data_IF_907552999124
#
_entry.id   IF_907552999124
#
_cell.length_a   1.000
_cell.length_b   1.000
_cell.length_c   1.000
_cell.angle_alpha   90.00
_cell.angle_beta   90.00
_cell.angle_gamma   90.00
#
_symmetry.space_group_name_H-M   'P 1'
#
loop_
_entity.id
_entity.type
_entity.pdbx_description
1 polymer ?
#
# COMPACT_ATOMS: atom_id res chain seq x y z
N UNK A 1 2.87 -2.78 -31.45
CA UNK A 1 2.90 -1.89 -30.34
C UNK A 1 4.43 -1.78 -29.79
N UNK A 2 5.28 -3.16 -30.56
CA UNK A 2 6.08 -3.53 -30.29
C UNK A 2 8.16 -2.52 -30.48
N UNK A 3 7.41 -2.04 -32.14
CA UNK A 3 8.82 -1.28 -32.88
C UNK A 3 9.24 0.26 -32.08
N UNK A 4 7.91 0.37 -31.18
CA UNK A 4 8.27 2.19 -30.63
C UNK A 4 9.32 2.02 -29.04
N UNK A 5 9.26 1.19 -28.59
CA UNK A 5 10.26 0.74 -27.79
C UNK A 5 11.75 0.64 -27.96
N UNK A 6 11.87 0.02 -29.35
CA UNK A 6 13.39 -0.41 -30.04
C UNK A 6 14.00 0.35 -30.42
N UNK A 7 13.38 1.67 -30.90
CA UNK A 7 14.20 2.80 -31.50
C UNK A 7 14.95 3.85 -30.82
N UNK A 8 15.08 3.47 -29.46
CA UNK A 8 16.13 4.52 -28.80
C UNK A 8 17.45 4.17 -29.25
N UNK A 9 18.30 5.20 -29.42
CA UNK A 9 19.78 4.73 -29.37
C UNK A 9 20.27 5.68 -27.77
N UNK A 10 20.97 4.43 -26.77
CA UNK A 10 21.10 4.48 -25.51
C UNK A 10 21.97 5.41 -25.72
N UNK A 11 23.14 5.13 -26.20
CA UNK A 11 24.77 5.81 -26.19
C UNK A 11 24.00 7.92 -26.40
N UNK A 12 23.13 8.10 -26.83
CA UNK A 12 22.31 9.74 -27.25
C UNK A 12 21.34 9.94 -26.06
N UNK A 13 21.25 9.10 -24.99
CA UNK A 13 19.95 9.43 -24.20
C UNK A 13 20.64 10.19 -23.05
N UNK A 14 20.27 11.20 -22.43
CA UNK A 14 20.48 11.49 -20.92
C UNK A 14 20.03 10.16 -20.08
N UNK A 15 20.70 10.32 -18.83
CA UNK A 15 20.57 9.42 -17.60
C UNK A 15 19.55 9.24 -17.29
N UNK A 16 18.52 10.58 -17.09
CA UNK A 16 17.10 10.72 -16.81
C UNK A 16 16.22 10.03 -18.01
N UNK A 17 17.04 9.78 -18.67
CA UNK A 17 15.91 9.19 -20.15
C UNK A 17 15.75 7.89 -20.50
N UNK A 18 17.67 6.98 -20.15
CA UNK A 18 17.61 6.13 -20.13
C UNK A 18 16.73 5.36 -18.82
N UNK A 19 16.90 6.26 -17.50
CA UNK A 19 15.81 5.96 -16.73
C UNK A 19 14.58 5.47 -17.28
N UNK A 20 13.81 6.57 -17.60
CA UNK A 20 12.31 6.66 -18.24
C UNK A 20 12.45 5.74 -19.00
N UNK A 21 12.91 5.11 -20.33
CA UNK A 21 13.30 3.79 -21.02
C UNK A 21 13.12 2.76 -20.13
N UNK A 22 13.90 2.72 -19.58
CA UNK A 22 13.82 1.23 -18.49
C UNK A 22 12.81 1.03 -17.65
N UNK A 23 12.07 2.07 -17.06
CA UNK A 23 11.20 2.06 -16.54
C UNK A 23 9.85 1.68 -17.58
N UNK A 24 9.78 2.51 -18.59
CA UNK A 24 8.72 2.06 -19.37
C UNK A 24 9.26 0.45 -20.09
N UNK A 25 10.09 -0.37 -20.20
CA UNK A 25 10.23 -1.72 -20.69
C UNK A 25 9.94 -2.22 -19.43
N UNK A 26 10.28 -2.11 -18.24
CA UNK A 26 9.84 -2.92 -17.42
C UNK A 26 8.46 -3.17 -16.73
N UNK A 27 7.85 -2.00 -17.29
CA UNK A 27 6.54 -1.64 -16.76
C UNK A 27 5.75 -2.59 -17.96
N UNK A 28 6.39 -2.31 -19.65
CA UNK A 28 5.50 -3.09 -20.44
C UNK A 28 5.56 -4.77 -20.57
N UNK A 29 6.64 -5.15 -20.15
CA UNK A 29 7.33 -6.49 -19.80
C UNK A 29 6.45 -7.41 -18.27
N UNK A 30 6.08 -6.41 -17.36
CA UNK A 30 5.35 -6.60 -16.52
C UNK A 30 4.00 -7.04 -16.82
N UNK A 31 3.24 -6.01 -17.64
CA UNK A 31 1.91 -6.27 -18.10
C UNK A 31 1.77 -7.07 -19.18
N UNK A 32 2.28 -7.18 -20.02
CA UNK A 32 2.80 -8.38 -21.17
C UNK A 32 2.44 -9.64 -20.38
N UNK A 33 3.26 -10.20 -19.64
CA UNK A 33 3.29 -11.17 -18.54
C UNK A 33 1.80 -11.67 -17.62
N UNK A 34 1.59 -10.42 -17.44
CA UNK A 34 -0.17 -10.32 -16.62
C UNK A 34 -1.37 -10.75 -17.67
N UNK A 35 -1.40 -9.66 -18.53
CA UNK A 35 -1.99 -10.06 -19.60
C UNK A 35 -2.40 -11.80 -20.47
N UNK A 36 -1.41 -12.13 -20.01
CA UNK A 36 -0.90 -14.21 -20.98
C UNK A 36 -1.23 -14.30 -19.76
N UNK A 37 -1.30 -14.26 -18.54
CA UNK A 37 -1.95 -15.35 -17.48
C UNK A 37 -3.88 -15.02 -17.16
N UNK A 38 -3.78 -13.97 -17.94
CA UNK A 38 -4.97 -13.57 -17.93
C UNK A 38 -6.36 -13.85 -18.75
N UNK A 39 -6.15 -15.12 -19.43
CA UNK A 39 -7.12 -16.13 -20.13
C UNK A 39 -8.18 -16.76 -19.41
N UNK A 40 -7.96 -16.38 -17.73
CA UNK A 40 -8.71 -16.91 -16.55
C UNK A 40 -9.00 -15.80 -15.91
N UNK A 41 -10.54 -15.24 -16.18
CA UNK A 41 -11.00 -13.77 -15.61
C UNK A 41 -11.00 -13.67 -14.34
N UNK A 42 -10.30 -14.87 -13.10
CA UNK A 42 -10.19 -14.70 -11.87
C UNK A 42 -9.04 -14.51 -11.59
N UNK A 43 -7.94 -14.44 -13.03
CA UNK A 43 -6.55 -14.06 -12.69
C UNK A 43 -6.17 -12.31 -12.27
N UNK A 44 -5.63 -11.96 -11.67
CA UNK A 44 -5.27 -10.72 -11.52
C UNK A 44 -4.80 -9.86 -13.05
N UNK A 45 -4.75 -9.05 -13.37
CA UNK A 45 -4.34 -8.54 -14.55
C UNK A 45 -4.01 -7.06 -14.34
N UNK A 46 -2.80 -6.65 -15.03
CA UNK A 46 -2.72 -5.47 -14.57
C UNK A 46 -2.15 -4.99 -16.48
N UNK A 47 -2.90 -3.44 -16.72
CA UNK A 47 -2.70 -3.06 -18.17
C UNK A 47 -1.53 -1.47 -18.03
N UNK A 48 -1.57 -0.95 -18.65
CA UNK A 48 -1.61 0.39 -18.49
C UNK A 48 -1.94 1.09 -19.87
N UNK A 49 -2.01 2.59 -20.21
CA UNK A 49 -1.71 3.74 -20.72
C UNK A 49 -1.41 4.44 -20.83
N UNK A 50 -0.18 4.87 -21.77
CA UNK A 50 0.46 6.37 -21.60
C UNK A 50 0.04 7.64 -21.67
N UNK A 51 -0.08 8.63 -21.03
CA UNK A 51 -0.89 9.71 -20.83
C UNK A 51 -0.28 10.97 -21.46
N UNK A 52 1.07 11.02 -20.70
CA UNK A 52 2.12 11.90 -21.86
C UNK A 52 3.42 11.63 -21.86
N UNK A 53 3.83 12.13 -22.77
CA UNK A 53 5.46 12.18 -23.12
C UNK A 53 6.14 12.94 -22.85
N UNK A 54 7.34 13.19 -22.64
CA UNK A 54 8.17 13.65 -23.03
C UNK A 54 8.84 13.93 -24.62
N UNK A 55 9.62 15.46 -24.91
CA UNK A 55 10.29 15.75 -26.13
C UNK A 55 10.21 15.00 -27.06
N UNK A 56 11.01 13.34 -26.72
CA UNK A 56 11.71 13.07 -27.42
C UNK A 56 10.85 11.38 -26.85
N UNK A 57 9.15 11.80 -26.73
CA UNK A 57 8.62 10.81 -26.84
C UNK A 57 8.83 10.01 -25.71
N UNK A 58 9.72 9.94 -24.83
CA UNK A 58 9.32 8.60 -23.22
C UNK A 58 8.56 9.70 -22.45
N UNK A 59 7.46 8.38 -21.98
CA UNK A 59 6.47 8.28 -20.79
C UNK A 59 6.55 9.18 -19.75
N UNK A 60 6.38 10.05 -19.18
CA UNK A 60 5.99 10.93 -17.90
C UNK A 60 5.03 10.70 -17.35
N UNK A 61 3.71 10.30 -17.90
CA UNK A 61 2.55 9.81 -17.31
C UNK A 61 2.19 8.35 -17.69
N UNK A 62 1.29 8.02 -16.90
CA UNK A 62 0.83 6.26 -16.84
C UNK A 62 -0.60 6.18 -16.50
N UNK A 63 -1.31 5.93 -16.78
CA UNK A 63 -2.41 5.23 -15.98
C UNK A 63 -2.89 3.88 -16.32
N UNK A 64 -2.65 3.54 -14.97
CA UNK A 64 -2.97 1.90 -14.31
C UNK A 64 -4.11 1.04 -14.21
N UNK A 65 -4.22 0.01 -15.10
CA UNK A 65 -5.68 -0.40 -14.73
C UNK A 65 -5.18 -1.56 -13.87
N UNK A 66 -6.11 -2.20 -12.97
CA UNK A 66 -5.79 -3.07 -12.40
C UNK A 66 -6.75 -3.84 -12.18
N UNK A 67 -6.86 -5.36 -12.65
CA UNK A 67 -8.60 -5.83 -12.31
C UNK A 67 -8.09 -7.47 -11.31
N UNK A 68 -8.42 -7.16 -10.08
CA UNK A 68 -8.44 -7.91 -8.69
C UNK A 68 -9.63 -7.19 -8.41
N UNK A 69 -9.85 -8.26 -7.37
CA UNK A 69 -10.82 -8.23 -6.13
C UNK A 69 -10.08 -7.23 -4.98
N UNK A 70 -10.71 -5.59 -4.57
CA UNK A 70 -9.96 -4.63 -3.74
C UNK A 70 -11.50 -4.62 -2.96
N UNK A 71 -11.42 -3.80 -1.76
CA UNK A 71 -12.32 -2.87 -0.58
C UNK A 71 -12.12 -1.68 -1.38
N UNK A 72 -13.41 -1.28 -1.46
CA UNK A 72 -13.24 0.15 -2.21
C UNK A 72 -14.34 1.28 -1.08
N UNK A 73 -14.58 0.51 -0.26
CA UNK A 73 -15.74 1.28 0.49
C UNK A 73 -16.66 0.27 1.94
N UNK A 74 -16.81 0.65 2.64
CA UNK A 74 -17.77 0.06 3.94
C UNK A 74 -19.12 0.54 3.42
N UNK A 75 -19.88 -0.41 4.00
CA UNK A 75 -21.34 -0.37 4.20
C UNK A 75 -21.96 0.87 4.98
N UNK A 76 -22.95 1.48 5.30
CA UNK A 76 -23.37 3.10 6.10
C UNK A 76 -24.05 2.30 7.07
N UNK A 77 -24.58 0.89 7.23
CA UNK A 77 -25.61 0.58 8.32
C UNK A 77 -24.97 -0.83 8.77
N UNK A 78 -25.02 -0.57 9.69
CA UNK A 78 -24.69 -2.04 10.52
C UNK A 78 -23.42 -1.97 11.56
N UNK A 79 -23.73 -2.52 12.27
CA UNK A 79 -21.85 -3.16 12.96
C UNK A 79 -21.19 -4.32 13.34
N UNK A 80 -20.52 -4.77 12.90
CA UNK A 80 -19.21 -3.82 11.84
C UNK A 80 -20.06 -3.75 10.69
N UNK A 81 -19.31 -2.58 10.25
CA UNK A 81 -19.18 -2.09 8.90
C UNK A 81 -19.05 -3.05 7.61
N UNK A 82 -19.80 -3.90 7.48
CA UNK A 82 -19.14 -4.62 5.94
C UNK A 82 -18.80 -4.45 5.01
N UNK A 83 -17.43 -4.53 3.87
CA UNK A 83 -16.60 -4.24 3.15
C UNK A 83 -17.75 -4.46 1.79
N UNK A 84 -17.49 -3.26 0.87
CA UNK A 84 -17.84 -3.35 -0.36
C UNK A 84 -16.82 -3.38 -1.11
N UNK A 85 -17.08 -4.43 -1.92
CA UNK A 85 -15.79 -4.77 -3.09
C UNK A 85 -15.90 -5.02 -4.86
N UNK A 86 -14.56 -4.04 -4.94
CA UNK A 86 -14.54 -3.68 -6.55
C UNK A 86 -13.33 -4.59 -7.40
N UNK A 87 -13.53 -4.46 -8.47
CA UNK A 87 -12.89 -5.55 -8.88
C UNK A 87 -11.88 -4.56 -10.55
N UNK A 88 -12.04 -3.30 -10.38
CA UNK A 88 -11.47 -2.46 -11.76
C UNK A 88 -10.95 -1.25 -10.84
N UNK A 89 -9.71 -0.86 -11.14
CA UNK A 89 -9.28 -0.40 -10.42
C UNK A 89 -8.53 0.94 -11.14
N UNK A 90 -8.28 2.20 -10.94
CA UNK A 90 -7.50 2.90 -12.09
C UNK A 90 -6.56 3.96 -11.13
N UNK A 91 -5.45 3.66 -11.60
CA UNK A 91 -4.35 4.74 -11.03
C UNK A 91 -3.66 5.69 -11.95
N UNK A 92 -3.18 6.77 -11.40
CA UNK A 92 -2.39 7.97 -12.30
C UNK A 92 -1.10 7.51 -11.41
N UNK A 93 0.00 7.47 -12.63
CA UNK A 93 1.26 7.64 -12.39
C UNK A 93 2.00 8.72 -13.22
N UNK A 94 2.85 10.15 -12.24
CA UNK A 94 3.05 10.92 -12.56
C UNK A 94 5.09 10.56 -12.40
N UNK A 95 5.66 10.99 -13.35
CA UNK A 95 7.14 11.15 -12.76
C UNK A 95 7.25 12.42 -13.30
N UNK A 96 7.73 12.93 -11.83
CA UNK A 96 7.81 14.52 -12.04
C UNK A 96 9.33 14.56 -12.64
N UNK A 97 9.91 15.81 -13.34
CA UNK A 97 11.10 16.58 -13.87
C UNK A 97 11.93 16.14 -13.90
N UNK A 98 12.39 15.88 -11.90
CA UNK A 98 13.47 15.91 -11.26
C UNK A 98 13.43 14.59 -11.15
N UNK A 99 12.48 13.61 -11.31
CA UNK A 99 12.80 11.51 -11.66
C UNK A 99 13.78 11.34 -11.85
N UNK A 100 14.85 10.76 -11.80
CA UNK A 100 14.89 9.71 -10.44
C UNK A 100 15.49 10.10 -9.94
N UNK A 101 15.50 12.12 -9.42
CA UNK A 101 16.20 12.17 -8.31
C UNK A 101 15.96 11.89 -6.74
N UNK A 102 16.64 12.04 -6.04
CA UNK A 102 16.13 11.03 -4.29
C UNK A 102 15.05 12.43 -4.10
N UNK A 103 14.56 13.44 -4.19
CA UNK A 103 13.11 14.39 -4.22
C UNK A 103 12.40 14.29 -5.43
N UNK A 104 12.41 13.44 -6.55
CA UNK A 104 11.71 13.07 -7.75
C UNK A 104 11.00 11.98 -7.63
N UNK A 105 10.11 11.66 -6.23
CA UNK A 105 9.54 10.79 -6.18
C UNK A 105 8.41 10.20 -7.04
N UNK A 106 7.73 9.36 -7.72
CA UNK A 106 7.24 9.01 -8.37
C UNK A 106 5.55 9.21 -7.84
N UNK A 107 4.42 10.13 -8.35
CA UNK A 107 3.47 10.31 -7.82
C UNK A 107 2.08 9.70 -8.00
N UNK A 108 1.70 8.54 -7.36
CA UNK A 108 0.36 7.33 -7.51
C UNK A 108 -0.95 8.28 -6.80
N UNK A 109 -1.64 8.57 -7.13
CA UNK A 109 -3.05 8.55 -7.49
C UNK A 109 -4.00 7.69 -8.23
N UNK A 110 -4.87 7.00 -7.10
CA UNK A 110 -6.12 6.36 -7.43
C UNK A 110 -7.44 7.30 -8.27
N UNK A 111 -7.61 7.20 -9.36
CA UNK A 111 -8.55 7.52 -9.82
C UNK A 111 -10.41 7.15 -9.68
N UNK A 112 -10.48 5.95 -8.94
CA UNK A 112 -11.54 5.13 -8.89
C UNK A 112 -11.40 4.99 -6.81
N UNK A 113 -11.96 4.79 -6.55
CA UNK A 113 -12.26 4.63 -4.67
C UNK A 113 -11.45 3.53 -4.49
N UNK A 114 -10.95 3.15 -3.45
CA UNK A 114 -10.22 2.23 -2.59
C UNK A 114 -10.54 2.78 -1.45
N UNK A 115 -10.34 1.74 -0.58
CA UNK A 115 -10.73 1.72 0.98
C UNK A 115 -9.51 1.07 1.59
N UNK A 116 -8.36 1.45 2.08
CA UNK A 116 -7.11 0.59 2.38
C UNK A 116 -6.08 2.08 3.12
N UNK A 117 -5.67 1.38 3.97
CA UNK A 117 -5.12 2.52 4.90
C UNK A 117 -3.61 3.45 4.28
N UNK A 118 -2.89 3.07 3.47
CA UNK A 118 -2.26 3.10 3.05
C UNK A 118 -2.57 4.11 1.70
N UNK A 119 -3.89 4.45 1.47
CA UNK A 119 -4.47 5.15 0.55
C UNK A 119 -5.78 6.19 0.84
N UNK A 120 -5.00 7.43 0.86
CA UNK A 120 -6.41 8.63 1.15
C UNK A 120 -7.61 8.26 0.14
N UNK A 121 -8.38 8.08 1.31
CA UNK A 121 -10.05 7.76 0.66
C UNK A 121 -10.95 9.23 0.76
N UNK A 122 -10.27 10.21 1.13
CA UNK A 122 -10.95 11.04 0.95
C UNK A 122 -10.55 12.93 1.26
N UNK A 123 -11.13 14.06 1.31
CA UNK A 123 -10.32 15.07 0.82
C UNK A 123 -9.43 15.51 -0.36
N UNK A 124 -8.84 16.69 0.16
CA UNK A 124 -8.13 17.13 -1.32
C UNK A 124 -7.34 16.44 -1.79
N UNK A 125 -6.54 14.68 -1.12
CA UNK A 125 -5.52 14.22 -1.15
C UNK A 125 -6.31 12.64 -1.84
N UNK A 126 -6.97 12.83 -1.91
CA UNK A 126 -8.46 11.32 -2.19
C UNK A 126 -7.36 10.49 -3.55
N UNK A 127 -7.25 9.68 -3.11
CA UNK A 127 -6.77 8.48 -3.99
C UNK A 127 -5.05 8.86 -3.89
N UNK A 128 -4.59 9.37 -3.26
CA UNK A 128 -2.92 9.16 -2.60
C UNK A 128 -2.49 8.14 -2.08
N UNK A 129 -1.15 7.73 -3.02
CA UNK A 129 -0.65 6.53 -2.13
C UNK A 129 0.44 6.65 -1.22
N UNK A 130 0.47 6.15 -0.31
CA UNK A 130 1.73 6.24 0.39
C UNK A 130 2.29 4.77 0.40
N UNK A 131 3.32 5.35 -0.43
CA UNK A 131 4.40 4.10 -0.92
C UNK A 131 5.64 4.36 0.32
N UNK A 132 5.71 3.15 1.02
CA UNK A 132 7.30 3.12 2.06
C UNK A 132 8.49 3.33 0.64
N UNK A 133 8.91 3.99 0.07
CA UNK A 133 9.63 4.21 -0.42
C UNK A 133 11.18 3.78 -0.23
N UNK A 134 11.38 4.39 1.23
CA UNK A 134 12.61 3.87 2.15
C UNK A 134 12.69 2.38 2.03
N UNK A 135 11.60 1.23 2.14
CA UNK A 135 11.71 0.20 2.50
C UNK A 135 12.20 -0.77 1.18
N UNK A 136 11.76 -0.30 0.10
CA UNK A 136 11.91 -0.75 -1.33
C UNK A 136 13.63 -0.60 -1.41
N UNK A 137 14.12 0.96 -0.99
CA UNK A 137 15.32 1.29 -1.80
C UNK A 137 15.33 2.28 -2.71
N UNK A 138 16.46 3.44 -2.88
CA UNK A 138 16.38 4.12 -3.89
C UNK A 138 16.38 4.13 -5.40
N UNK A 139 16.36 2.57 -5.61
CA UNK A 139 16.53 2.15 -6.74
C UNK A 139 14.93 1.64 -7.63
N UNK A 140 14.46 1.30 -6.79
CA UNK A 140 12.61 1.13 -6.77
C UNK A 140 12.47 0.74 -7.99
N UNK A 141 12.18 0.02 -8.87
CA UNK A 141 11.60 0.14 -10.38
C UNK A 141 10.45 0.87 -10.65
N UNK A 142 9.41 1.27 -11.28
CA UNK A 142 8.20 1.29 -11.86
C UNK A 142 7.46 0.40 -11.86
N UNK A 143 8.10 -0.55 -12.30
CA UNK A 143 7.51 -2.15 -12.29
C UNK A 143 6.92 -2.63 -10.55
N UNK A 144 7.91 -2.37 -9.60
CA UNK A 144 8.02 -3.07 -8.33
C UNK A 144 6.84 -2.29 -7.51
N UNK A 145 7.05 -0.93 -7.81
CA UNK A 145 6.03 -0.23 -7.38
C UNK A 145 4.80 -0.11 -7.89
N UNK A 146 4.32 -0.98 -8.95
CA UNK A 146 3.01 -1.22 -9.28
C UNK A 146 2.90 -2.98 -8.71
N UNK A 147 3.46 -3.00 -8.48
CA UNK A 147 3.23 -4.70 -7.72
C UNK A 147 3.09 -4.45 -6.79
N UNK A 148 3.70 -4.05 -6.10
CA UNK A 148 3.28 -3.36 -4.61
C UNK A 148 1.89 -2.53 -4.49
N UNK A 149 1.25 -1.83 -5.43
CA UNK A 149 0.55 -1.26 -5.06
C UNK A 149 -0.20 -2.69 -5.24
N UNK A 150 -0.56 -3.41 -6.22
CA UNK A 150 -1.43 -4.53 -6.42
C UNK A 150 -1.44 -5.55 -5.05
N UNK A 151 -0.40 -5.18 -3.82
CA UNK A 151 -0.36 -6.16 -3.03
C UNK A 151 -1.25 -5.01 -1.75
N UNK A 152 -1.01 -3.82 -1.64
CA UNK A 152 -2.02 -3.02 -1.12
C UNK A 152 -3.61 -3.35 -1.56
N UNK A 153 -4.28 -3.48 -2.91
CA UNK A 153 -5.18 -3.74 -3.41
C UNK A 153 -5.86 -5.26 -2.91
N UNK A 154 -5.05 -6.12 -3.23
CA UNK A 154 -5.33 -7.27 -2.33
C UNK A 154 -5.32 -7.65 -0.77
N UNK A 155 -4.96 -6.70 0.05
CA UNK A 155 -4.65 -6.96 1.60
C UNK A 155 -3.44 -7.51 2.00
N UNK A 156 -2.70 -7.34 0.94
CA UNK A 156 -1.44 -9.02 1.46
C UNK A 156 -0.52 -7.78 2.19
N UNK A 157 -0.29 -6.55 2.14
CA UNK A 157 0.29 -5.23 2.46
C UNK A 157 -0.56 -4.26 2.83
N UNK A 158 -0.26 -4.13 4.28
CA UNK A 158 -1.14 -2.59 4.50
C UNK A 158 -0.53 -2.27 5.98
N UNK A 159 -0.69 -1.03 6.40
CA UNK A 159 -0.12 -0.61 7.58
C UNK A 159 -1.59 -0.07 8.21
N UNK A 160 -2.12 -0.76 9.37
CA UNK A 160 -3.23 0.01 10.67
C UNK A 160 -2.63 0.40 11.58
N UNK A 161 -1.61 0.08 12.22
CA UNK A 161 -1.19 0.35 13.33
C UNK A 161 -1.38 1.42 13.58
N UNK A 162 -1.04 2.58 14.96
CA UNK A 162 -1.10 4.05 14.82
C UNK A 162 -0.13 4.23 15.49
N UNK A 163 1.35 3.77 14.82
CA UNK A 163 2.82 4.03 14.86
C UNK A 163 2.97 4.20 13.57
N UNK A 164 4.59 4.77 13.88
CA UNK A 164 5.44 5.44 12.67
C UNK A 164 6.19 4.36 11.78
N UNK A 165 5.70 4.35 10.89
CA UNK A 165 5.30 5.69 10.08
C UNK A 165 3.45 5.50 10.05
N UNK A 166 3.18 6.30 10.27
CA UNK A 166 1.72 6.29 10.74
C UNK A 166 0.87 6.09 9.02
N UNK A 167 -0.92 5.33 9.29
CA UNK A 167 -1.46 5.32 7.88
C UNK A 167 -1.47 6.41 7.40
N UNK A 168 -1.68 6.10 5.71
CA UNK A 168 -1.99 7.47 5.10
C UNK A 168 -3.07 8.14 5.50
N UNK A 169 -4.34 7.07 5.91
CA UNK A 169 -5.81 7.19 6.15
C UNK A 169 -6.02 6.59 7.45
N UNK A 170 -6.40 7.38 8.62
CA UNK A 170 -6.20 6.72 9.82
C UNK A 170 -7.89 6.46 10.24
N UNK A 171 -8.95 6.59 9.20
CA UNK A 171 -10.13 6.46 9.97
C UNK A 171 -10.57 4.63 8.84
N UNK A 172 -9.66 4.53 8.09
CA UNK A 172 -9.44 3.57 7.23
C UNK A 172 -8.45 2.51 8.23
N UNK A 173 -7.76 2.92 8.73
CA UNK A 173 -6.84 2.03 9.17
C UNK A 173 -7.51 1.92 10.87
N UNK A 174 -8.53 2.20 11.25
CA UNK A 174 -9.20 2.83 12.59
C UNK A 174 -10.55 0.90 12.29
N UNK A 175 -11.20 1.06 11.31
CA UNK A 175 -11.92 0.18 10.68
C UNK A 175 -11.16 -1.08 10.15
N UNK A 176 -9.74 -1.31 10.03
CA UNK A 176 -9.49 -2.20 9.78
C UNK A 176 -8.82 -2.94 10.83
N UNK A 177 -8.58 -2.62 12.05
CA UNK A 177 -8.48 -3.01 13.26
C UNK A 177 -9.38 -3.25 13.70
N UNK A 178 -10.46 -2.96 14.18
CA UNK A 178 -11.60 -2.84 15.09
C UNK A 178 -12.64 -3.70 14.03
N UNK A 179 -12.83 -3.73 13.22
CA UNK A 179 -13.42 -4.36 12.38
C UNK A 179 -13.20 -5.42 11.38
N UNK A 180 -12.36 -5.15 10.35
CA UNK A 180 -11.76 -5.53 9.22
C UNK A 180 -11.18 -7.13 9.47
N UNK A 181 -10.08 -6.87 10.73
CA UNK A 181 -9.13 -7.81 10.84
C UNK A 181 -9.93 -8.92 12.21
N UNK A 182 -10.54 -8.40 13.11
CA UNK A 182 -11.24 -9.55 13.87
C UNK A 182 -12.15 -10.48 13.00
N UNK A 183 -13.09 -9.90 11.48
CA UNK A 183 -13.98 -10.48 10.91
C UNK A 183 -13.07 -11.21 9.53
N UNK A 184 -12.33 -11.28 9.31
CA UNK A 184 -11.42 -12.04 8.60
C UNK A 184 -11.78 -11.22 7.12
N UNK A 185 -11.53 -10.04 7.22
CA UNK A 185 -12.27 -9.25 5.99
C UNK A 185 -11.02 -8.92 5.13
N UNK A 186 -9.66 -9.06 6.08
CA UNK A 186 -8.78 -8.75 5.22
C UNK A 186 -7.61 -9.39 4.29
N UNK A 187 -8.31 -10.83 4.27
CA UNK A 187 -7.76 -11.93 3.79
C UNK A 187 -8.10 -12.54 2.76
N UNK A 188 -8.83 -12.11 1.85
CA UNK A 188 -9.39 -12.70 0.55
C UNK A 188 -8.35 -12.53 -0.02
N UNK A 189 -7.39 -12.04 -0.16
CA UNK A 189 -6.07 -11.92 -1.10
C UNK A 189 -4.73 -13.14 -0.89
N UNK A 190 -4.97 -13.42 0.03
CA UNK A 190 -4.12 -14.88 0.70
C UNK A 190 -4.77 -15.92 -0.12
N UNK A 191 -3.78 -16.42 -0.62
CA UNK A 191 -4.14 -17.90 -2.03
C UNK A 191 -5.09 -18.76 -0.80
N UNK A 192 -6.10 -19.35 -1.21
CA UNK A 192 -7.04 -20.43 -0.40
C UNK A 192 -6.60 -21.73 -0.37
N UNK A 193 -5.33 -21.89 -0.56
CA UNK A 193 -4.58 -23.28 -0.20
C UNK A 193 -4.11 -23.76 1.20
N UNK A 194 -4.64 -22.79 2.08
CA UNK A 194 -4.36 -22.88 3.34
C UNK A 194 -5.47 -23.10 4.33
N UNK A 195 -5.42 -24.43 4.56
CA UNK A 195 -6.92 -24.31 5.49
C UNK A 195 -7.52 -23.59 5.95
N UNK A 196 -9.13 -23.73 6.23
CA UNK A 196 -9.59 -22.93 7.29
C UNK A 196 -9.28 -23.08 8.57
N UNK A 197 -8.56 -21.94 9.05
CA UNK A 197 -8.37 -21.51 10.74
C UNK A 197 -9.52 -21.91 11.70
N UNK A 198 -9.21 -23.22 12.37
CA UNK A 198 -9.87 -23.73 13.78
C UNK A 198 -10.67 -22.31 14.36
N UNK A 199 -12.14 -21.90 14.66
CA UNK A 199 -12.43 -21.02 15.29
C UNK A 199 -11.43 -21.09 16.76
N UNK A 200 -10.77 -20.36 17.23
CA UNK A 200 -10.24 -20.35 18.63
C UNK A 200 -11.15 -20.08 19.17
N UNK A 201 -11.56 -21.17 19.62
CA UNK A 201 -12.85 -21.30 21.44
C UNK A 201 -12.08 -20.38 22.31
N UNK A 202 -12.39 -19.69 23.04
CA UNK A 202 -11.57 -18.66 23.87
C UNK A 202 -12.05 -19.39 25.18
N UNK A 203 -10.87 -20.41 25.44
CA UNK A 203 -10.95 -20.92 26.65
C UNK A 203 -10.38 -20.12 28.03
N UNK A 204 -11.40 -19.98 28.47
CA UNK A 204 -11.38 -19.19 30.17
C UNK A 204 -10.03 -18.76 30.68
N UNK A 205 -10.04 -17.26 30.92
CA UNK A 205 -9.56 -16.91 31.89
C UNK A 205 -9.08 -17.66 32.87
N UNK A 206 -7.65 -17.91 33.24
CA UNK A 206 -7.13 -18.18 34.16
C UNK A 206 -6.60 -16.45 35.21
N UNK A 207 -7.37 -16.09 36.19
CA UNK A 207 -7.04 -15.46 36.76
C UNK A 207 -5.62 -15.15 37.31
N UNK A 208 -5.19 -14.39 37.05
CA UNK A 208 -3.39 -14.01 37.45
C UNK A 208 -3.23 -13.22 38.68
N UNK A 209 -3.58 -13.82 40.06
CA UNK A 209 -2.91 -13.64 40.92
C UNK A 209 -1.74 -13.04 41.71
N UNK A 210 -1.71 -11.47 41.43
CA UNK A 210 -0.17 -10.85 41.87
C UNK A 210 -0.06 -11.31 43.37
N UNK A 211 1.26 -11.79 43.51
CA UNK A 211 1.70 -12.20 44.79
C UNK A 211 2.10 -10.86 45.36
N UNK A 212 1.12 -10.56 46.33
CA UNK A 212 2.02 -9.87 47.66
C UNK A 212 3.14 -9.69 48.43
N UNK A 213 3.77 -8.66 48.11
CA UNK A 213 4.61 -8.23 48.79
C UNK A 213 4.46 -6.92 49.89
N UNK A 214 4.23 -7.48 51.41
CA UNK A 214 4.30 -6.96 52.13
C UNK A 214 5.91 -6.65 52.73
N UNK A 215 6.65 -5.83 52.83
CA UNK A 215 7.63 -5.64 53.71
C UNK A 215 8.26 -4.34 54.31
N UNK A 216 7.41 -3.99 54.91
CA UNK A 216 7.97 -2.74 56.20
C UNK A 216 9.15 -2.49 56.26
N UNK A 217 9.76 -1.23 56.17
CA UNK A 217 10.85 -1.07 56.70
C UNK A 217 10.81 0.58 57.28
N UNK A 218 11.07 1.24 58.19
CA UNK A 218 10.89 2.20 58.91
C UNK A 218 12.53 2.79 59.22
N UNK A 219 12.18 4.18 59.38
CA UNK A 219 13.45 4.86 59.89
C UNK A 219 14.02 5.67 58.64
N UNK A 220 14.48 6.87 57.91
CA UNK A 220 14.66 7.62 59.51
C UNK A 220 14.77 9.24 58.57
N UNK A 221 14.41 9.90 59.49
CA UNK A 221 14.42 11.48 58.93
C UNK A 221 15.54 12.33 59.09
N UNK A 222 15.75 13.16 58.46
CA UNK A 222 16.32 14.72 58.68
C UNK A 222 16.19 15.99 57.82
N UNK A 223 15.33 16.24 59.08
CA UNK A 223 15.28 18.13 59.16
C UNK A 223 16.70 18.65 58.35
N UNK A 224 16.19 19.70 57.43
CA UNK A 224 16.92 20.89 57.68
C UNK A 224 16.35 22.10 56.91
N UNK A 225 16.23 22.79 57.62
CA UNK A 225 15.71 24.20 57.82
C UNK A 225 16.16 25.17 56.78
N UNK A 226 14.81 25.82 56.61
CA UNK A 226 15.14 27.30 55.43
C UNK A 226 16.39 28.38 56.59
N UNK A 227 17.01 28.88 55.52
CA UNK A 227 17.21 30.58 55.76
C UNK A 227 17.36 31.18 54.44
N UNK A 228 16.44 32.30 53.86
CA UNK A 228 16.53 33.42 53.58
C UNK A 228 17.27 33.68 52.11
#
# INVERSE_FOLDING_TARGET
MDDLITNFNLTELSGRDQRLLAEWQGLDTLCRKRKNAGKDPRKPSISYIIRRKNVIGLPTEYEIWYRCKSIVGVKDTGVPREPIFGYLHKMSIVLPNNYPAADGNPLFTFKTHIWHPNIRHSGSFKGKVCLTIKEMGVLASLKDLVVRVEQYLKYQLYHAKNTYPYPEDQNVAEWVREEAEPNGWTRFGQDMTESKPTPIVATNTEAYTAPHNDTINKNTGIKKKLKI
#
